data_IF_547456388734
#
_entry.id   IF_547456388734
#
_cell.length_a   1.000
_cell.length_b   1.000
_cell.length_c   1.000
_cell.angle_alpha   90.00
_cell.angle_beta   90.00
_cell.angle_gamma   90.00
#
_symmetry.space_group_name_H-M   'P 1'
#
loop_
_entity.id
_entity.type
_entity.pdbx_description
1 polymer ?
#
# COMPACT_ATOMS: atom_id res chain seq x y z
N UNK A 1 -1.91 -20.48 22.78
CA UNK A 1 -3.25 -19.45 22.51
C UNK A 1 -2.39 -19.02 21.10
N UNK A 2 -3.11 -18.72 20.01
CA UNK A 2 -2.59 -18.81 18.72
C UNK A 2 -3.74 -17.07 18.59
N UNK A 3 -2.66 -15.72 18.06
CA UNK A 3 -3.14 -14.46 18.50
C UNK A 3 -4.32 -14.49 16.69
N UNK A 4 -5.33 -13.98 16.62
CA UNK A 4 -6.05 -13.13 16.11
C UNK A 4 -6.26 -11.99 15.08
N UNK A 5 -5.54 -12.09 14.37
CA UNK A 5 -5.00 -10.52 13.83
C UNK A 5 -5.95 -10.24 12.84
N UNK A 6 -7.43 -10.83 12.65
CA UNK A 6 -8.62 -10.15 12.01
C UNK A 6 -9.15 -9.23 12.50
N UNK A 7 -9.16 -9.62 14.03
CA UNK A 7 -10.06 -8.75 14.75
C UNK A 7 -9.41 -7.43 15.21
N UNK A 8 -8.03 -7.27 14.78
CA UNK A 8 -6.93 -6.40 14.79
C UNK A 8 -7.76 -4.95 14.13
N UNK A 9 -7.21 -3.68 14.77
CA UNK A 9 -7.55 -2.65 14.01
C UNK A 9 -5.82 -2.08 13.01
N UNK A 10 -5.72 -1.68 12.27
CA UNK A 10 -4.62 -1.56 11.84
C UNK A 10 -3.52 -0.44 12.77
N UNK A 11 -3.59 0.14 13.77
CA UNK A 11 -2.73 0.49 14.96
C UNK A 11 -2.51 -0.23 15.54
N UNK A 12 -3.16 -1.49 15.78
CA UNK A 12 -2.97 -2.42 16.88
C UNK A 12 -2.19 -3.68 16.25
N UNK A 13 -2.08 -4.44 15.32
CA UNK A 13 -1.22 -4.76 14.43
C UNK A 13 -0.18 -4.35 13.95
N UNK A 14 -0.04 -3.03 13.91
CA UNK A 14 1.34 -1.96 13.48
C UNK A 14 2.07 -2.40 14.91
N UNK A 15 1.54 -2.08 15.77
CA UNK A 15 2.59 -1.85 17.19
C UNK A 15 2.39 -3.94 17.45
N UNK A 16 1.74 -4.71 17.14
CA UNK A 16 2.54 -6.39 17.60
C UNK A 16 3.41 -6.16 16.66
N UNK A 17 3.41 -6.35 15.58
CA UNK A 17 4.44 -6.38 14.67
C UNK A 17 5.89 -5.60 14.85
N UNK A 18 5.71 -4.48 15.69
CA UNK A 18 6.83 -3.36 15.87
C UNK A 18 7.42 -4.27 17.28
N UNK A 19 6.67 -5.06 18.09
CA UNK A 19 7.04 -5.65 19.45
C UNK A 19 7.34 -7.19 19.30
N UNK A 20 6.87 -7.60 17.81
CA UNK A 20 7.25 -9.31 17.59
C UNK A 20 8.10 -9.36 16.27
N UNK A 21 9.10 -8.75 16.15
CA UNK A 21 9.45 -8.46 14.68
C UNK A 21 10.02 -9.46 13.49
N UNK A 22 10.27 -10.69 14.41
CA UNK A 22 10.45 -12.05 13.77
C UNK A 22 9.14 -12.68 13.64
N UNK A 23 7.81 -12.32 14.28
CA UNK A 23 6.13 -13.22 13.48
C UNK A 23 5.79 -12.57 12.36
N UNK A 24 6.44 -13.61 11.58
CA UNK A 24 5.83 -13.85 9.85
C UNK A 24 4.70 -13.39 9.46
N UNK A 25 4.02 -14.30 10.26
CA UNK A 25 2.80 -14.31 10.45
C UNK A 25 2.13 -13.11 10.36
N UNK A 26 2.19 -12.48 11.50
CA UNK A 26 1.89 -11.08 12.23
C UNK A 26 1.79 -9.62 10.75
N UNK A 27 3.34 -10.15 10.24
CA UNK A 27 3.86 -9.53 9.34
C UNK A 27 3.08 -9.61 8.12
N UNK A 28 2.77 -10.79 7.55
CA UNK A 28 1.64 -11.21 6.59
C UNK A 28 0.48 -10.24 6.81
N UNK A 29 -0.03 -10.78 7.72
CA UNK A 29 -1.67 -10.00 7.84
C UNK A 29 -1.21 -8.38 8.09
N UNK A 30 -0.34 -7.60 8.49
CA UNK A 30 -0.44 -6.36 8.45
C UNK A 30 0.08 -5.94 6.85
N UNK A 31 0.68 -6.30 6.13
CA UNK A 31 1.07 -6.22 4.87
C UNK A 31 -0.63 -6.31 4.03
N UNK A 32 -0.89 -7.30 4.02
CA UNK A 32 -2.65 -7.96 3.56
C UNK A 32 -3.13 -6.91 4.09
N UNK A 33 -3.61 -6.19 5.28
CA UNK A 33 -4.49 -5.87 5.77
C UNK A 33 -4.47 -4.12 5.34
N UNK A 34 -2.76 -3.83 4.96
CA UNK A 34 -2.59 -2.51 4.19
C UNK A 34 -3.02 -2.27 3.06
N UNK A 35 -2.56 -3.53 2.01
CA UNK A 35 -2.78 -3.18 0.79
C UNK A 35 -3.91 -3.80 0.14
N UNK A 36 -5.17 -4.33 0.91
CA UNK A 36 -6.11 -4.51 0.37
C UNK A 36 -6.79 -3.67 0.15
N UNK A 37 -6.96 -2.25 0.31
CA UNK A 37 -7.53 -1.25 -0.59
C UNK A 37 -6.54 -0.04 -1.54
N UNK A 38 -5.46 -0.76 -1.94
CA UNK A 38 -4.60 -0.47 -2.86
C UNK A 38 -4.84 -0.40 -4.25
N UNK A 39 -4.87 0.26 -5.30
CA UNK A 39 -4.73 -0.03 -6.61
C UNK A 39 -3.75 -0.80 -6.69
N UNK A 40 -3.61 -2.03 -7.54
CA UNK A 40 -2.28 -3.13 -8.05
C UNK A 40 -1.67 -2.05 -9.21
N UNK A 41 -2.14 -1.16 -9.36
CA UNK A 41 -1.41 -0.34 -10.53
C UNK A 41 -0.39 -0.52 -10.80
N UNK A 42 0.59 -0.62 -10.95
CA UNK A 42 2.37 0.39 -10.96
C UNK A 42 2.74 0.71 -11.86
N UNK A 43 3.65 1.83 -12.08
CA UNK A 43 4.26 2.72 -13.35
C UNK A 43 5.45 2.50 -13.58
N UNK A 44 6.07 1.95 -14.37
CA UNK A 44 7.23 2.40 -14.47
C UNK A 44 7.95 3.69 -14.15
N UNK A 45 9.72 3.65 -13.87
CA UNK A 45 10.90 4.29 -13.42
C UNK A 45 10.95 4.91 -14.63
N UNK A 46 10.28 5.98 -14.94
CA UNK A 46 11.27 6.77 -16.08
C UNK A 46 12.44 7.02 -16.14
N UNK A 47 12.74 6.65 -17.17
CA UNK A 47 14.75 6.75 -17.88
C UNK A 47 15.20 7.61 -18.44
N UNK A 48 14.01 8.65 -19.13
CA UNK A 48 14.11 9.77 -19.90
C UNK A 48 13.59 10.86 -20.05
N UNK A 49 13.99 11.89 -20.04
CA UNK A 49 13.53 13.31 -20.13
C UNK A 49 12.06 13.06 -20.64
N UNK A 50 12.00 12.50 -22.17
CA UNK A 50 10.66 12.24 -22.47
C UNK A 50 9.50 11.56 -21.46
N UNK A 51 10.32 10.72 -21.05
CA UNK A 51 9.34 9.60 -20.34
C UNK A 51 8.73 10.34 -18.64
N UNK A 52 9.74 11.39 -18.25
CA UNK A 52 8.96 12.23 -17.42
C UNK A 52 7.78 13.33 -17.64
N UNK A 53 7.46 13.87 -19.52
CA UNK A 53 6.39 14.27 -19.69
C UNK A 53 5.24 13.08 -19.51
N UNK A 54 5.49 12.29 -19.84
CA UNK A 54 4.45 10.87 -19.92
C UNK A 54 3.88 11.34 -17.90
N UNK A 55 4.44 10.89 -17.69
CA UNK A 55 4.39 11.15 -16.22
C UNK A 55 3.93 12.12 -15.93
N UNK A 56 4.04 13.33 -16.20
CA UNK A 56 3.03 14.66 -16.08
C UNK A 56 1.99 14.22 -16.16
N UNK A 57 1.46 13.83 -17.45
CA UNK A 57 0.41 13.37 -17.99
C UNK A 57 -0.80 13.06 -17.06
N UNK A 58 -0.33 11.57 -16.86
CA UNK A 58 -0.37 10.37 -16.13
C UNK A 58 -0.92 11.13 -14.49
N UNK A 59 -0.19 12.15 -14.09
CA UNK A 59 -0.54 12.81 -12.69
C UNK A 59 -1.67 13.44 -13.05
N UNK A 60 -1.83 13.93 -14.17
CA UNK A 60 -3.19 15.14 -14.24
C UNK A 60 -4.55 14.32 -14.38
N UNK A 61 -3.94 13.03 -15.16
CA UNK A 61 -5.50 12.34 -15.30
C UNK A 61 -5.86 11.73 -13.87
N UNK A 62 -4.74 11.03 -13.16
CA UNK A 62 -5.14 10.56 -12.24
C UNK A 62 -5.66 11.70 -11.01
N UNK A 63 -5.37 13.11 -10.97
CA UNK A 63 -5.58 13.62 -10.14
C UNK A 63 -7.63 14.32 -11.09
N UNK A 64 -7.88 14.32 -12.08
CA UNK A 64 -9.27 14.53 -12.49
C UNK A 64 -10.14 12.99 -12.20
N UNK A 65 -9.61 11.75 -11.86
CA UNK A 65 -10.43 10.81 -11.75
C UNK A 65 -10.76 10.56 -10.33
N UNK A 66 -9.99 11.39 -9.52
CA UNK A 66 -10.13 11.19 -7.63
C UNK A 66 -11.51 12.57 -7.61
N UNK A 67 -11.33 13.74 -9.11
CA UNK A 67 -12.45 14.69 -8.69
C UNK A 67 -13.61 13.84 -9.06
N UNK A 68 -13.55 13.43 -9.81
CA UNK A 68 -14.67 12.58 -10.08
C UNK A 68 -15.52 11.83 -9.94
N UNK A 69 -14.88 10.90 -8.79
CA UNK A 69 -15.17 10.10 -8.34
C UNK A 69 -15.92 10.48 -6.37
#
# INVERSE_FOLDING_TARGET
MKVDFSTMTKGELRAYVIAHPYDKTAFHAFVDRFTADASPETFDIPNSSAELQDVDVLIKQKLEQLKTS
#
